data_IF_493032526288
#
_entry.id   IF_493032526288
#
_cell.length_a   1.000
_cell.length_b   1.000
_cell.length_c   1.000
_cell.angle_alpha   90.00
_cell.angle_beta   90.00
_cell.angle_gamma   90.00
#
_symmetry.space_group_name_H-M   'P 1'
#
loop_
_entity.id
_entity.type
_entity.pdbx_description
1 polymer ?
#
# COMPACT_ATOMS: atom_id res chain seq x y z
N UNK A 1 -6.33 15.92 26.50
CA UNK A 1 -7.51 14.83 26.36
C UNK A 1 -8.90 15.74 25.91
N UNK A 2 -9.51 15.46 24.68
CA UNK A 2 -10.88 15.68 24.71
C UNK A 2 -11.46 14.31 24.43
N UNK A 3 -13.04 14.52 25.07
CA UNK A 3 -13.86 13.61 25.10
C UNK A 3 -15.16 14.17 24.27
N UNK A 4 -16.08 13.31 24.47
CA UNK A 4 -17.26 13.61 23.48
C UNK A 4 -18.23 14.43 24.28
N UNK A 5 -18.05 15.12 25.43
CA UNK A 5 -18.34 16.37 25.88
C UNK A 5 -17.69 17.50 25.83
N UNK A 6 -16.30 17.54 25.59
CA UNK A 6 -15.66 18.88 25.16
C UNK A 6 -16.46 19.87 23.87
N UNK A 7 -16.56 20.98 24.15
CA UNK A 7 -17.40 21.99 23.23
C UNK A 7 -16.64 22.46 21.72
N UNK A 8 -17.53 22.51 20.43
CA UNK A 8 -17.16 22.82 19.35
C UNK A 8 -15.25 23.79 19.31
N UNK A 9 -15.53 24.76 20.26
CA UNK A 9 -14.66 25.73 20.41
C UNK A 9 -13.13 25.08 20.89
N UNK A 10 -13.54 24.06 22.15
CA UNK A 10 -12.32 22.97 22.89
C UNK A 10 -11.81 22.23 21.31
N UNK A 11 -12.44 22.07 20.76
CA UNK A 11 -12.53 20.63 19.68
C UNK A 11 -10.77 21.57 18.77
N UNK A 12 -11.90 22.76 18.22
CA UNK A 12 -11.28 23.42 17.70
C UNK A 12 -9.80 24.43 17.77
N UNK A 13 -10.03 24.82 19.40
CA UNK A 13 -8.70 25.24 19.75
C UNK A 13 -8.01 24.12 20.15
N UNK A 14 -7.70 22.91 20.78
CA UNK A 14 -6.81 21.45 20.33
C UNK A 14 -6.40 21.15 18.70
N UNK A 15 -7.03 21.37 18.08
CA UNK A 15 -7.06 20.99 16.70
C UNK A 15 -5.67 22.15 16.41
N UNK A 16 -6.06 23.50 16.80
CA UNK A 16 -4.95 24.63 16.42
C UNK A 16 -3.63 24.52 17.23
N UNK A 17 -3.90 23.72 18.72
CA UNK A 17 -2.87 23.96 19.51
C UNK A 17 -1.68 22.27 18.28
N UNK A 18 -2.72 21.59 17.97
CA UNK A 18 -1.99 20.37 17.67
C UNK A 18 -1.18 21.43 16.02
N UNK A 19 -2.09 21.65 15.33
CA UNK A 19 -1.33 22.10 14.34
C UNK A 19 -0.32 23.62 14.50
N UNK A 20 0.38 23.93 15.61
CA UNK A 20 0.85 25.27 15.86
C UNK A 20 1.91 24.25 16.45
N UNK A 21 2.01 23.45 17.40
CA UNK A 21 3.32 22.37 18.39
C UNK A 21 3.61 21.15 17.11
N UNK A 22 2.90 20.52 16.27
CA UNK A 22 3.26 19.83 14.82
C UNK A 22 4.29 20.55 13.97
N UNK A 23 4.49 21.49 13.58
CA UNK A 23 5.28 22.04 12.47
C UNK A 23 6.61 21.46 12.77
N UNK A 24 7.18 21.75 13.68
CA UNK A 24 9.22 21.23 14.39
C UNK A 24 9.04 19.85 14.39
N UNK A 25 8.18 19.33 14.97
CA UNK A 25 7.73 17.68 15.02
C UNK A 25 7.97 16.87 13.92
N UNK A 26 6.23 17.47 13.12
CA UNK A 26 5.95 16.69 11.44
C UNK A 26 6.79 16.76 10.39
N UNK A 27 7.80 18.01 10.68
CA UNK A 27 8.69 18.42 9.78
C UNK A 27 9.64 17.30 10.12
N UNK A 28 10.16 17.54 11.33
CA UNK A 28 11.36 16.35 11.44
C UNK A 28 10.83 14.49 11.79
N UNK A 29 9.77 14.44 12.07
CA UNK A 29 8.73 13.35 11.64
C UNK A 29 9.07 13.20 10.16
N UNK A 30 8.71 14.04 9.26
CA UNK A 30 8.56 13.88 8.08
C UNK A 30 9.70 13.32 7.18
N UNK A 31 10.89 14.27 7.33
CA UNK A 31 12.45 14.15 7.25
C UNK A 31 13.22 12.80 7.10
N UNK A 32 12.94 12.44 8.63
CA UNK A 32 12.70 11.48 8.90
C UNK A 32 12.12 10.01 8.77
N UNK A 33 11.05 10.09 8.06
CA UNK A 33 9.73 8.95 7.66
C UNK A 33 10.08 8.75 6.60
N UNK A 34 10.87 9.94 5.85
CA UNK A 34 11.12 10.21 3.99
C UNK A 34 12.25 8.93 4.00
N UNK A 35 13.25 9.74 4.73
CA UNK A 35 14.29 8.51 4.34
C UNK A 35 14.39 7.20 4.62
N UNK A 36 13.61 7.29 5.61
CA UNK A 36 13.57 5.38 6.12
C UNK A 36 12.71 4.84 4.99
N UNK A 37 11.48 5.69 4.50
CA UNK A 37 10.86 4.73 3.54
C UNK A 37 11.37 4.72 2.37
N UNK A 38 12.10 5.53 2.20
CA UNK A 38 12.77 5.40 0.46
C UNK A 38 14.24 4.71 0.66
N UNK A 39 15.11 4.27 1.72
CA UNK A 39 15.71 3.67 2.02
C UNK A 39 15.31 2.17 1.89
N UNK A 40 14.41 2.12 2.59
CA UNK A 40 13.34 0.57 3.00
C UNK A 40 12.72 0.36 1.40
N UNK A 41 11.92 1.07 0.07
CA UNK A 41 11.68 0.99 -0.68
C UNK A 41 12.70 0.20 -2.01
N UNK A 42 13.77 1.24 -1.82
CA UNK A 42 15.54 0.83 -2.40
C UNK A 42 15.87 -0.69 -1.96
N UNK A 43 15.89 -0.90 -1.01
CA UNK A 43 16.20 -1.95 -0.22
C UNK A 43 15.28 -3.05 -0.62
N UNK A 44 14.34 -3.10 -0.85
CA UNK A 44 12.80 -4.24 -1.79
C UNK A 44 13.20 -4.02 -2.84
N UNK A 45 13.67 -3.35 -3.44
CA UNK A 45 13.70 -2.98 -5.37
C UNK A 45 12.85 -2.41 -5.90
N UNK A 46 12.41 -1.34 -4.83
CA UNK A 46 11.52 -0.49 -6.09
C UNK A 46 12.18 0.96 -7.09
N UNK A 47 11.55 1.00 -7.84
CA UNK A 47 12.14 2.37 -8.48
C UNK A 47 12.52 3.73 -7.84
N UNK A 48 13.18 4.47 -8.19
CA UNK A 48 13.20 5.89 -7.80
C UNK A 48 11.93 6.49 -7.52
N UNK A 49 11.19 6.41 -8.90
CA UNK A 49 9.68 7.06 -9.07
C UNK A 49 8.59 6.21 -8.03
N UNK A 50 8.36 4.33 -7.98
CA UNK A 50 7.77 4.50 -7.47
C UNK A 50 7.97 4.26 -5.76
N UNK A 51 9.32 4.49 -5.13
CA UNK A 51 9.61 5.28 -3.92
C UNK A 51 9.41 6.69 -3.70
N UNK A 52 9.79 7.56 -4.79
CA UNK A 52 9.06 8.75 -3.77
C UNK A 52 7.16 8.99 -4.09
N UNK A 53 6.66 8.01 -4.58
CA UNK A 53 5.19 7.32 -4.87
C UNK A 53 4.86 6.74 -3.40
N UNK A 54 5.68 5.73 -2.66
CA UNK A 54 5.79 4.70 -1.89
C UNK A 54 5.69 5.69 -0.31
N UNK A 55 6.85 7.18 -0.52
CA UNK A 55 7.03 8.25 0.31
C UNK A 55 5.27 8.95 0.70
N UNK A 56 4.88 9.61 -0.52
CA UNK A 56 3.59 10.09 -0.69
C UNK A 56 2.62 9.39 -0.68
N UNK A 57 2.45 8.29 -0.41
CA UNK A 57 1.48 7.34 -0.03
C UNK A 57 0.85 7.12 1.39
N UNK A 58 2.25 6.94 2.16
CA UNK A 58 2.65 6.70 3.78
C UNK A 58 2.32 7.60 4.58
N UNK A 59 2.39 9.07 4.01
CA UNK A 59 2.41 9.93 4.75
C UNK A 59 1.04 9.98 5.62
N UNK A 60 0.25 9.99 4.71
CA UNK A 60 -1.44 9.96 5.75
C UNK A 60 -1.43 8.97 6.47
N UNK A 61 -1.20 8.07 6.32
CA UNK A 61 -1.14 6.71 7.31
C UNK A 61 -0.38 7.34 8.33
N UNK A 62 0.76 7.14 7.99
CA UNK A 62 1.82 7.60 9.22
C UNK A 62 1.54 8.71 10.23
N UNK A 63 0.71 9.70 9.62
CA UNK A 63 0.13 10.37 10.59
C UNK A 63 -0.91 10.17 11.37
N UNK A 64 -1.72 9.78 11.20
CA UNK A 64 -2.83 8.87 11.92
C UNK A 64 -2.44 7.70 12.75
N UNK A 65 -1.44 6.91 12.58
CA UNK A 65 -1.07 5.67 13.13
C UNK A 65 -0.50 6.66 14.18
N UNK A 66 0.40 7.74 14.44
CA UNK A 66 1.27 8.68 14.97
C UNK A 66 -0.01 9.02 16.14
N UNK A 67 -0.99 10.22 15.52
CA UNK A 67 -2.43 10.66 16.06
C UNK A 67 -2.83 9.82 17.24
N UNK A 68 -2.58 8.28 16.42
CA UNK A 68 -3.67 7.40 17.22
C UNK A 68 -2.77 6.29 18.84
N UNK A 69 -1.38 7.33 18.63
CA UNK A 69 -0.53 6.69 19.99
C UNK A 69 0.14 5.06 19.37
N UNK A 70 0.10 4.77 18.07
CA UNK A 70 1.18 3.69 17.68
C UNK A 70 2.48 4.26 17.68
N UNK A 71 3.17 3.51 18.14
CA UNK A 71 5.18 3.75 18.49
C UNK A 71 5.69 4.17 17.11
N UNK A 72 6.44 5.08 17.20
CA UNK A 72 7.08 5.77 15.59
C UNK A 72 7.27 4.49 14.62
N UNK A 73 8.06 3.41 15.32
CA UNK A 73 8.46 2.46 14.44
C UNK A 73 7.50 1.69 13.73
N UNK A 74 6.47 1.10 14.84
CA UNK A 74 5.29 0.77 14.22
C UNK A 74 4.23 1.09 13.34
N UNK A 75 3.88 2.63 13.60
CA UNK A 75 3.30 3.12 13.03
C UNK A 75 4.21 3.22 11.49
N UNK A 76 5.33 3.29 10.92
CA UNK A 76 5.91 3.33 9.69
C UNK A 76 5.81 2.17 9.26
N UNK A 77 6.23 1.08 9.82
CA UNK A 77 5.68 -0.31 8.85
C UNK A 77 4.40 -0.29 8.35
N UNK A 78 3.44 0.15 9.67
CA UNK A 78 1.91 -0.14 9.01
C UNK A 78 1.68 1.10 7.91
N UNK A 79 2.45 2.12 7.82
CA UNK A 79 1.80 3.17 6.66
C UNK A 79 2.70 2.62 5.48
N UNK A 80 3.47 2.25 5.63
CA UNK A 80 5.00 1.52 4.15
C UNK A 80 4.01 0.69 3.84
N UNK A 81 3.61 -0.57 4.74
CA UNK A 81 2.18 -1.45 4.21
C UNK A 81 1.18 -0.89 3.50
N UNK A 82 0.84 -0.13 3.85
CA UNK A 82 -0.48 0.76 3.22
C UNK A 82 0.30 1.38 1.92
N UNK A 83 0.71 1.52 2.08
CA UNK A 83 1.36 2.36 1.09
C UNK A 83 1.53 1.80 -0.45
N UNK A 84 1.95 -0.03 -0.31
CA UNK A 84 2.57 -0.67 -0.83
C UNK A 84 1.11 -1.17 -1.57
N UNK A 85 0.29 -1.40 -0.99
CA UNK A 85 -1.14 -1.95 -1.41
C UNK A 85 -1.81 -0.62 -2.29
N UNK A 86 -1.71 0.44 -1.72
CA UNK A 86 -2.57 1.81 -2.83
C UNK A 86 -1.64 2.28 -3.82
N UNK A 87 -0.05 1.58 -3.66
CA UNK A 87 0.58 1.73 -4.47
C UNK A 87 -0.01 0.93 -6.03
N UNK A 88 -0.18 -0.78 -5.37
CA UNK A 88 -0.17 -1.55 -6.30
C UNK A 88 -1.85 -1.68 -6.88
N UNK A 89 -2.58 -0.76 -5.95
CA UNK A 89 -4.11 -0.55 -6.90
C UNK A 89 -3.99 0.88 -7.78
N UNK A 90 -3.16 1.81 -7.53
CA UNK A 90 -2.95 2.92 -8.66
C UNK A 90 -2.58 2.11 -9.85
N UNK A 91 -1.65 0.88 -9.93
CA UNK A 91 -1.39 0.47 -11.21
C UNK A 91 -2.37 -0.12 -11.57
N UNK A 92 -2.80 -0.95 -11.07
CA UNK A 92 -4.59 -1.57 -11.39
C UNK A 92 -4.96 -0.48 -12.20
N UNK A 93 -5.81 0.29 -11.72
CA UNK A 93 -6.80 1.08 -11.44
C UNK A 93 -6.31 1.83 -12.75
N UNK A 94 -5.21 2.34 -12.92
CA UNK A 94 -4.50 2.77 -13.94
C UNK A 94 -4.59 1.88 -15.10
N UNK A 95 -4.96 0.79 -15.24
CA UNK A 95 -4.29 -0.28 -16.50
C UNK A 95 -6.02 -0.20 -16.76
N UNK A 96 -7.00 -0.20 -15.88
CA UNK A 96 -8.54 -0.07 -16.49
C UNK A 96 -8.97 1.12 -16.70
N UNK A 97 -8.34 2.43 -16.01
CA UNK A 97 -8.25 3.75 -17.32
C UNK A 97 -8.07 3.76 -18.32
N UNK A 98 -6.76 2.96 -19.11
CA UNK A 98 -6.22 2.79 -20.51
C UNK A 98 -7.24 1.92 -21.17
N UNK A 99 -7.96 1.35 -20.28
CA UNK A 99 -9.26 0.69 -21.34
C UNK A 99 -8.79 -1.00 -21.23
N UNK A 100 -7.88 -1.35 -20.48
CA UNK A 100 -7.62 -2.82 -20.18
C UNK A 100 -8.99 -3.49 -19.57
N UNK A 101 -8.71 -4.97 -19.77
CA UNK A 101 -10.08 -5.63 -18.75
C UNK A 101 -9.07 -5.97 -17.31
N UNK A 102 -10.00 -6.46 -16.48
CA UNK A 102 -9.44 -6.70 -14.84
C UNK A 102 -8.04 -7.68 -15.24
N UNK A 103 -8.18 -8.49 -15.76
CA UNK A 103 -7.71 -9.88 -16.34
C UNK A 103 -5.74 -9.21 -16.69
N UNK A 104 -5.56 -8.25 -16.95
CA UNK A 104 -5.03 -7.62 -17.85
C UNK A 104 -4.13 -6.63 -16.65
N UNK A 105 -5.08 -6.19 -16.22
CA UNK A 105 -4.67 -4.73 -14.86
C UNK A 105 -4.17 -5.78 -14.03
N UNK A 106 -4.37 -6.70 -13.46
CA UNK A 106 -4.11 -7.56 -12.25
C UNK A 106 -2.71 -8.06 -12.72
N UNK A 107 -2.77 -8.89 -14.36
CA UNK A 107 -1.32 -9.21 -14.73
C UNK A 107 -0.31 -8.05 -14.88
N UNK A 108 -0.88 -6.63 -14.48
CA UNK A 108 0.18 -5.25 -14.54
C UNK A 108 0.88 -5.52 -13.06
N UNK A 109 0.00 -6.09 -12.01
CA UNK A 109 0.37 -6.45 -10.69
C UNK A 109 1.05 -7.11 -10.25
N UNK A 110 1.12 -8.11 -10.84
CA UNK A 110 2.13 -8.96 -11.06
C UNK A 110 3.24 -8.87 -11.65
N UNK A 111 3.80 -8.15 -13.02
CA UNK A 111 4.45 -8.06 -13.74
C UNK A 111 5.33 -7.02 -12.73
N UNK A 112 4.89 -6.06 -11.87
CA UNK A 112 5.25 -4.93 -11.02
C UNK A 112 5.76 -5.75 -9.58
N UNK A 113 5.44 -6.79 -9.30
CA UNK A 113 5.79 -7.57 -8.20
C UNK A 113 7.09 -8.12 -8.50
N UNK A 114 7.36 -8.83 -10.03
CA UNK A 114 8.45 -9.71 -10.60
C UNK A 114 9.88 -8.35 -10.87
N UNK A 115 9.00 -7.24 -11.35
CA UNK A 115 10.14 -6.46 -11.75
C UNK A 115 10.69 -5.84 -10.41
N UNK A 116 10.48 -5.93 -8.98
CA UNK A 116 10.42 -5.29 -7.60
C UNK A 116 11.71 -6.57 -7.46
N UNK A 117 11.39 -7.84 -7.79
CA UNK A 117 11.81 -9.03 -7.11
C UNK A 117 13.35 -9.13 -7.80
N UNK A 118 13.20 -9.01 -9.50
CA UNK A 118 14.60 -8.71 -10.20
C UNK A 118 15.66 -7.85 -9.84
N UNK A 119 15.16 -6.72 -9.56
CA UNK A 119 15.93 -5.47 -9.16
C UNK A 119 16.74 -5.33 -7.70
N UNK A 120 16.04 -6.29 -7.16
CA UNK A 120 16.58 -6.43 -5.73
C UNK A 120 17.66 -7.81 -5.93
N UNK A 121 17.95 -8.59 -7.07
CA UNK A 121 18.78 -9.51 -7.60
C UNK A 121 18.32 -10.95 -7.51
N UNK A 122 16.62 -11.17 -6.71
CA UNK A 122 15.87 -12.56 -6.60
C UNK A 122 15.35 -13.24 -7.29
N UNK A 123 15.14 -14.15 -7.58
CA UNK A 123 14.52 -14.51 -8.23
C UNK A 123 13.21 -14.38 -8.28
N UNK A 124 12.57 -13.57 -9.71
CA UNK A 124 11.36 -13.48 -9.88
C UNK A 124 9.81 -14.42 -9.41
N UNK A 125 8.71 -13.99 -8.68
CA UNK A 125 7.70 -15.48 -8.75
C UNK A 125 7.19 -15.81 -9.54
N UNK A 126 7.25 -16.94 -10.29
CA UNK A 126 7.07 -18.36 -11.20
C UNK A 126 5.58 -18.45 -10.97
N UNK A 127 5.00 -18.41 -11.52
CA UNK A 127 3.01 -18.20 -11.45
C UNK A 127 2.83 -18.77 -12.09
N UNK A 128 2.33 -20.39 -11.87
CA UNK A 128 2.01 -20.94 -13.49
C UNK A 128 1.30 -20.46 -14.38
N UNK A 129 0.78 -20.74 -15.42
CA UNK A 129 -0.67 -20.05 -16.13
C UNK A 129 -1.70 -20.29 -15.73
N UNK A 130 -1.76 -21.71 -15.58
CA UNK A 130 -3.40 -22.58 -14.88
C UNK A 130 -3.89 -21.66 -13.36
N UNK A 131 -2.39 -21.03 -12.25
CA UNK A 131 -2.84 -20.76 -11.22
C UNK A 131 -2.97 -19.20 -11.72
N UNK A 132 -2.13 -18.53 -12.13
CA UNK A 132 -2.71 -16.81 -12.75
C UNK A 132 -4.37 -16.60 -13.36
N UNK A 133 -4.95 -18.20 -14.08
CA UNK A 133 -5.77 -18.12 -14.83
C UNK A 133 -7.10 -17.62 -14.05
N UNK A 134 -6.85 -18.84 -12.87
CA UNK A 134 -7.98 -19.02 -11.47
C UNK A 134 -7.83 -17.82 -10.74
N UNK A 135 -6.21 -17.28 -10.48
CA UNK A 135 -6.14 -15.79 -10.15
C UNK A 135 -6.83 -14.63 -10.55
N UNK A 136 -6.97 -14.70 -11.60
CA UNK A 136 -7.62 -13.28 -12.53
C UNK A 136 -9.03 -13.49 -12.61
N UNK A 137 -9.75 -15.02 -12.50
CA UNK A 137 -11.43 -15.04 -12.16
C UNK A 137 -11.58 -15.11 -10.68
N UNK A 138 -10.88 -15.01 -9.80
CA UNK A 138 -11.32 -14.65 -8.23
C UNK A 138 -11.32 -13.33 -8.18
N UNK A 139 -10.43 -11.89 -9.15
CA UNK A 139 -10.01 -10.71 -9.31
C UNK A 139 -11.58 -10.47 -9.78
N UNK A 140 -12.14 -10.94 -11.24
CA UNK A 140 -13.29 -10.62 -11.75
C UNK A 140 -14.50 -10.86 -10.55
N UNK A 141 -14.21 -12.07 -9.85
CA UNK A 141 -15.30 -12.57 -8.81
C UNK A 141 -15.48 -11.28 -7.98
N UNK A 142 -14.57 -11.01 -7.56
CA UNK A 142 -14.26 -10.27 -6.06
C UNK A 142 -14.99 -9.10 -6.88
N UNK A 143 -14.93 -8.16 -8.32
CA UNK A 143 -15.49 -6.96 -8.49
C UNK A 143 -16.60 -7.00 -8.62
N UNK A 144 -17.34 -7.96 -9.09
CA UNK A 144 -18.80 -8.28 -9.01
C UNK A 144 -19.25 -8.29 -7.71
N UNK A 145 -18.72 -8.59 -6.67
CA UNK A 145 -19.28 -8.90 -5.79
C UNK A 145 -19.17 -6.99 -4.96
N UNK A 146 -18.47 -6.12 -5.68
CA UNK A 146 -18.35 -4.96 -5.56
C UNK A 146 -17.24 -4.78 -4.31
N UNK A 147 -16.58 -5.67 -4.13
CA UNK A 147 -15.01 -4.86 -3.37
C UNK A 147 -14.24 -4.03 -3.85
N UNK A 148 -13.08 -3.46 -2.88
CA UNK A 148 -12.28 -2.61 -3.23
C UNK A 148 -11.34 -3.07 -4.48
N UNK A 149 -10.69 -2.17 -4.89
CA UNK A 149 -9.73 -2.61 -5.71
C UNK A 149 -8.57 -3.39 -5.02
N UNK A 150 -8.21 -2.68 -3.50
CA UNK A 150 -7.25 -3.79 -3.01
C UNK A 150 -7.51 -4.78 -2.78
N UNK A 151 -9.08 -5.15 -2.69
CA UNK A 151 -9.62 -6.21 -1.88
C UNK A 151 -9.33 -7.04 -3.59
N UNK A 152 -9.77 -6.46 -4.46
CA UNK A 152 -9.61 -7.18 -5.35
C UNK A 152 -8.32 -8.39 -5.61
N UNK A 153 -7.46 -7.24 -5.51
CA UNK A 153 -5.82 -7.57 -5.80
C UNK A 153 -5.49 -9.00 -4.74
N UNK A 154 -5.89 -8.78 -3.32
CA UNK A 154 -5.48 -9.50 -2.47
C UNK A 154 -6.31 -10.86 -2.48
N UNK A 155 -7.62 -10.96 -3.60
CA UNK A 155 -8.45 -11.99 -3.80
C UNK A 155 -7.55 -12.99 -4.51
N UNK A 156 -6.94 -12.33 -5.64
CA UNK A 156 -5.98 -13.08 -6.45
C UNK A 156 -5.10 -13.66 -6.09
N UNK A 157 -4.04 -13.00 -5.48
CA UNK A 157 -3.08 -13.16 -4.67
C UNK A 157 -2.99 -14.34 -3.55
N UNK A 158 -4.16 -14.16 -2.93
CA UNK A 158 -5.02 -15.17 -2.16
C UNK A 158 -5.01 -16.89 -2.66
N UNK A 159 -5.46 -16.60 -4.00
CA UNK A 159 -5.89 -17.59 -4.88
C UNK A 159 -4.29 -18.27 -5.04
N UNK A 160 -3.37 -17.47 -5.75
CA UNK A 160 -2.27 -17.78 -6.44
C UNK A 160 -1.38 -18.30 -5.44
N UNK A 161 -1.39 -18.33 -3.71
CA UNK A 161 -0.81 -18.79 -2.06
C UNK A 161 -1.58 -19.95 -2.12
N UNK A 162 -2.75 -20.00 -2.35
CA UNK A 162 -3.78 -21.74 -1.78
C UNK A 162 -3.16 -22.44 -3.02
N UNK A 163 -3.19 -21.97 -4.40
CA UNK A 163 -2.68 -23.01 -5.08
C UNK A 163 -1.76 -23.69 -5.51
N UNK A 164 -0.45 -22.46 -4.69
CA UNK A 164 0.95 -22.93 -4.80
C UNK A 164 1.02 -23.82 -3.81
N UNK A 165 0.93 -23.42 -2.48
CA UNK A 165 0.71 -23.87 -1.19
C UNK A 165 0.08 -25.81 -1.97
N UNK A 166 -0.50 -26.26 -2.55
CA UNK A 166 -1.54 -27.24 -2.96
C UNK A 166 -0.82 -28.26 -4.31
N UNK A 167 0.92 -27.79 -4.15
CA UNK A 167 1.60 -28.58 -5.27
C UNK A 167 0.65 -28.49 -6.74
N UNK A 168 0.11 -27.59 -6.99
CA UNK A 168 -0.20 -27.30 -8.51
C UNK A 168 0.99 -26.48 -9.17
N UNK A 169 2.25 -26.99 -9.02
CA UNK A 169 3.47 -26.17 -10.13
C UNK A 169 3.82 -26.77 -11.02
#
# INVERSE_FOLDING_TARGET
>A
MINDKSSPEEIAAYKAELARDLPPAAAELDASSRKKILERAEAEGWSKSQADWLDKLAKQPLFQAVADGVPGTEALEQAYAIARRKLAAGYFDNALDEGKNRYTAFLTVIDLEKQVAERRGDAAPDYPDPILLEACRAVEAAAEKGLSTEDQIATGYGVIRELSERGLS
#
